data_IF_211707497400
#
_entry.id   IF_211707497400
#
_cell.length_a   1.000
_cell.length_b   1.000
_cell.length_c   1.000
_cell.angle_alpha   90.00
_cell.angle_beta   90.00
_cell.angle_gamma   90.00
#
_symmetry.space_group_name_H-M   'P 1'
#
loop_
_entity.id
_entity.type
_entity.pdbx_description
1 polymer ?
#
# COMPACT_ATOMS: atom_id res chain seq x y z
N UNK A 1 9.58 18.99 -15.53
CA UNK A 1 8.35 19.48 -14.95
C UNK A 1 8.60 20.50 -13.86
N UNK A 2 8.93 21.52 -14.16
CA UNK A 2 9.36 22.68 -12.84
C UNK A 2 7.76 22.70 -12.08
N UNK A 3 6.82 23.17 -12.77
CA UNK A 3 5.48 23.67 -12.63
C UNK A 3 4.67 22.14 -12.12
N UNK A 4 4.58 21.60 -12.16
CA UNK A 4 3.87 20.71 -12.31
C UNK A 4 3.37 20.16 -10.88
N UNK A 5 1.62 19.71 -10.48
CA UNK A 5 1.26 19.52 -9.42
C UNK A 5 1.07 18.37 -9.38
N UNK A 6 1.87 17.66 -7.85
CA UNK A 6 1.56 16.05 -7.26
C UNK A 6 0.53 16.01 -7.17
N UNK A 7 -0.19 14.76 -7.77
CA UNK A 7 -1.44 14.73 -7.06
C UNK A 7 -1.18 12.63 -6.92
N UNK A 8 -1.33 12.68 -5.40
CA UNK A 8 -1.74 11.29 -4.86
C UNK A 8 -2.82 11.07 -5.53
N UNK A 9 -2.90 9.74 -5.79
CA UNK A 9 -4.54 8.86 -6.11
C UNK A 9 -4.39 7.83 -5.03
N UNK A 10 -5.53 7.25 -4.36
CA UNK A 10 -5.41 6.01 -3.82
C UNK A 10 -6.49 5.61 -2.72
N UNK A 11 -6.79 4.77 -2.55
CA UNK A 11 -8.04 4.21 -1.81
C UNK A 11 -8.25 4.75 -0.25
N UNK A 12 -7.73 5.54 -0.15
CA UNK A 12 -7.46 5.82 1.61
C UNK A 12 -7.86 7.75 1.92
N UNK A 13 -8.73 8.01 2.92
CA UNK A 13 -9.46 9.46 2.77
C UNK A 13 -8.46 9.99 3.98
N UNK A 14 -7.82 9.16 4.91
CA UNK A 14 -6.70 9.70 5.72
C UNK A 14 -5.60 9.65 4.85
N UNK A 15 -4.98 9.98 3.97
CA UNK A 15 -4.30 10.69 3.06
C UNK A 15 -4.28 11.88 2.56
N UNK A 16 -5.44 12.49 2.96
CA UNK A 16 -5.72 13.77 3.40
C UNK A 16 -4.77 14.82 4.01
N UNK A 17 -5.35 14.03 5.29
CA UNK A 17 -4.68 14.55 6.74
C UNK A 17 -3.50 14.15 6.65
N UNK A 18 -2.66 13.31 6.25
CA UNK A 18 -1.33 12.87 5.89
C UNK A 18 -0.63 14.01 5.20
N UNK A 19 -0.90 14.12 4.01
CA UNK A 19 -0.54 15.26 2.97
C UNK A 19 -1.16 16.74 3.53
N UNK A 20 -1.48 17.20 4.04
CA UNK A 20 -1.57 18.67 5.10
C UNK A 20 -0.32 18.60 5.62
N UNK A 21 0.72 17.53 6.22
CA UNK A 21 1.44 17.52 6.98
C UNK A 21 3.02 17.36 5.71
N UNK A 22 2.82 17.31 4.64
CA UNK A 22 3.54 16.70 3.96
C UNK A 22 3.63 17.49 2.67
N UNK A 23 4.66 18.62 2.53
CA UNK A 23 5.14 19.57 1.16
C UNK A 23 5.05 18.57 0.08
N UNK A 24 5.43 17.52 -0.20
CA UNK A 24 5.52 16.38 -1.25
C UNK A 24 4.61 16.58 -2.37
N UNK A 25 3.24 16.74 -2.20
CA UNK A 25 2.03 16.29 -2.24
C UNK A 25 1.20 17.94 -2.18
N UNK A 26 0.49 18.23 -3.59
CA UNK A 26 -0.57 19.04 -3.54
C UNK A 26 -1.55 18.89 -3.36
N UNK A 27 -2.15 17.57 -4.03
CA UNK A 27 -3.34 16.96 -3.89
C UNK A 27 -3.36 15.65 -3.58
N UNK A 28 -4.77 15.29 -2.72
CA UNK A 28 -5.32 13.73 -2.75
C UNK A 28 -6.59 13.66 -3.28
N UNK A 29 -6.44 12.67 -4.05
CA UNK A 29 -7.89 12.38 -4.62
C UNK A 29 -7.63 10.79 -4.39
N UNK A 30 -9.05 10.04 -3.99
CA UNK A 30 -9.97 8.97 -4.18
C UNK A 30 -9.84 8.07 -5.14
N UNK A 31 -10.52 6.70 -5.67
CA UNK A 31 -10.26 6.01 -6.32
C UNK A 31 -11.55 6.89 -6.99
N UNK A 32 -12.48 6.49 -6.16
CA UNK A 32 -14.11 6.88 -6.04
C UNK A 32 -14.32 8.33 -6.81
N UNK A 33 -13.28 9.18 -6.89
CA UNK A 33 -13.23 11.09 -7.14
C UNK A 33 -12.71 10.64 -8.59
N UNK A 34 -11.57 9.75 -8.76
CA UNK A 34 -11.43 9.70 -10.07
C UNK A 34 -12.26 8.92 -11.41
N UNK A 35 -12.77 8.07 -10.43
CA UNK A 35 -13.87 6.99 -11.52
C UNK A 35 -14.90 8.30 -11.67
N UNK A 36 -15.55 9.06 -10.97
CA UNK A 36 -16.35 10.18 -10.94
C UNK A 36 -15.91 11.41 -12.51
N UNK A 37 -14.41 11.48 -12.38
CA UNK A 37 -14.31 12.08 -13.29
C UNK A 37 -14.20 11.91 -14.76
N UNK A 38 -14.23 10.38 -14.68
CA UNK A 38 -14.04 9.26 -15.63
C UNK A 38 -15.32 9.43 -16.60
N UNK A 39 -16.08 8.80 -15.75
CA UNK A 39 -17.79 9.26 -15.77
C UNK A 39 -18.43 10.30 -16.66
N UNK A 40 -17.84 11.43 -15.69
CA UNK A 40 -18.16 12.99 -16.22
C UNK A 40 -17.47 13.42 -17.72
N UNK A 41 -16.54 12.80 -18.13
CA UNK A 41 -15.61 12.73 -19.24
C UNK A 41 -16.01 12.02 -20.13
N UNK A 42 -16.78 10.83 -19.94
CA UNK A 42 -17.28 9.79 -21.01
C UNK A 42 -15.99 9.00 -20.93
N UNK A 43 -15.32 8.49 -20.47
CA UNK A 43 -13.67 7.72 -20.23
C UNK A 43 -14.39 6.34 -20.14
N UNK A 44 -14.08 5.90 -21.31
CA UNK A 44 -14.50 4.27 -20.95
C UNK A 44 -13.32 3.50 -20.60
N UNK A 45 -12.36 3.15 -19.54
CA UNK A 45 -11.09 2.63 -19.75
C UNK A 45 -10.80 0.74 -20.30
N UNK A 46 -12.45 0.26 -20.61
CA UNK A 46 -11.95 -1.03 -21.46
C UNK A 46 -11.45 -0.83 -22.41
N UNK A 47 -11.52 0.27 -23.19
CA UNK A 47 -11.80 0.47 -24.27
C UNK A 47 -10.10 1.69 -24.96
N UNK A 48 -9.73 2.60 -23.83
CA UNK A 48 -8.46 3.11 -24.03
C UNK A 48 -7.29 2.22 -24.14
N UNK A 49 -6.46 3.18 -24.73
CA UNK A 49 -5.12 2.20 -25.23
C UNK A 49 -3.86 2.87 -23.55
N UNK A 50 -3.54 1.65 -23.33
CA UNK A 50 -2.98 1.36 -21.98
C UNK A 50 -1.37 2.02 -22.18
N UNK A 51 -1.24 3.09 -20.79
CA UNK A 51 -0.29 3.93 -20.90
C UNK A 51 0.68 3.32 -20.49
N UNK A 52 1.65 2.87 -21.21
CA UNK A 52 2.94 2.45 -20.44
C UNK A 52 4.01 3.76 -19.68
N UNK A 53 4.19 2.92 -18.45
CA UNK A 53 4.71 3.82 -17.14
C UNK A 53 6.35 3.66 -17.84
N UNK A 54 6.88 4.79 -17.62
CA UNK A 54 8.45 4.68 -18.04
C UNK A 54 9.03 3.44 -17.26
N UNK A 55 8.88 3.75 -15.78
CA UNK A 55 9.77 3.33 -14.55
C UNK A 55 8.54 1.94 -13.99
N UNK A 56 9.03 0.96 -13.64
CA UNK A 56 8.53 0.20 -13.16
C UNK A 56 8.62 -0.58 -11.72
N UNK A 57 7.64 -0.54 -10.43
CA UNK A 57 8.54 -0.70 -9.33
C UNK A 57 8.75 -2.62 -9.42
N UNK A 58 9.33 -2.94 -7.84
CA UNK A 58 9.17 -4.05 -7.43
C UNK A 58 8.31 -5.17 -6.90
N UNK A 59 7.87 -5.91 -7.17
CA UNK A 59 6.69 -7.26 -6.39
C UNK A 59 6.22 -6.94 -4.95
N UNK A 60 7.45 -6.30 -4.57
CA UNK A 60 7.34 -6.19 -3.05
C UNK A 60 6.37 -5.13 -2.40
N UNK A 61 6.80 -3.54 -3.87
CA UNK A 61 6.30 -2.47 -3.28
C UNK A 61 5.09 -2.22 -4.10
N UNK A 62 4.27 -2.97 -5.00
CA UNK A 62 3.05 -3.43 -5.92
C UNK A 62 2.52 -4.32 -4.48
N UNK A 63 3.02 -5.14 -3.83
CA UNK A 63 2.44 -5.71 -2.11
C UNK A 63 2.51 -5.06 -1.19
N UNK A 64 2.43 -3.79 -1.13
CA UNK A 64 2.08 -3.26 -0.41
C UNK A 64 0.97 -2.54 0.24
N UNK A 65 0.06 -2.54 -0.89
CA UNK A 65 -1.22 -2.47 0.02
C UNK A 65 -2.13 -2.94 0.66
N UNK A 66 -1.62 -4.68 0.41
CA UNK A 66 -2.25 -5.67 1.46
C UNK A 66 -1.78 -5.56 2.98
N UNK A 67 -2.49 -6.15 3.79
CA UNK A 67 -2.21 -6.15 5.12
C UNK A 67 -0.65 -7.52 5.05
N UNK A 68 0.64 -7.29 5.63
CA UNK A 68 1.54 -8.33 6.01
C UNK A 68 2.25 -7.52 4.36
N UNK A 69 1.81 -6.43 3.86
CA UNK A 69 2.43 -6.40 2.97
C UNK A 69 4.10 -5.42 2.49
N UNK A 70 4.15 -4.56 3.56
CA UNK A 70 5.34 -3.53 4.23
C UNK A 70 5.83 -4.44 4.88
N UNK A 71 6.17 -5.45 6.00
CA UNK A 71 6.38 -6.65 6.70
C UNK A 71 7.10 -7.42 5.56
N UNK A 72 6.58 -8.05 4.83
CA UNK A 72 6.56 -8.87 3.57
C UNK A 72 8.04 -8.32 2.50
N UNK A 73 7.76 -6.94 2.24
CA UNK A 73 9.36 -6.18 1.74
C UNK A 73 10.06 -6.21 2.64
N UNK A 74 10.11 -5.44 4.12
CA UNK A 74 11.37 -5.28 4.95
C UNK A 74 12.26 -7.07 4.99
N UNK A 75 11.08 -7.99 4.90
CA UNK A 75 11.61 -9.46 5.52
C UNK A 75 11.89 -9.53 3.53
N UNK A 76 11.97 -9.04 2.53
CA UNK A 76 12.53 -9.63 1.20
C UNK A 76 13.94 -8.73 1.53
N UNK A 77 13.69 -7.61 1.34
CA UNK A 77 14.93 -7.04 1.92
C UNK A 77 15.94 -7.07 2.53
N UNK A 78 15.69 -7.70 3.77
CA UNK A 78 16.62 -8.28 4.74
C UNK A 78 17.08 -9.26 4.37
N UNK A 79 16.61 -10.10 3.59
CA UNK A 79 16.89 -11.50 2.80
C UNK A 79 17.27 -12.83 4.31
N UNK A 80 18.79 -13.42 4.63
CA UNK A 80 18.92 -14.11 5.53
C UNK A 80 18.94 -13.40 6.91
N UNK A 81 18.77 -12.18 6.89
CA UNK A 81 18.91 -11.43 8.29
C UNK A 81 17.07 -11.14 8.69
N UNK A 82 16.08 -11.81 7.89
CA UNK A 82 15.04 -11.59 8.15
C UNK A 82 14.15 -12.95 9.24
N UNK A 83 15.02 -13.65 9.62
CA UNK A 83 14.55 -14.41 11.01
C UNK A 83 14.84 -14.45 11.78
N UNK A 84 16.45 -12.89 11.87
CA UNK A 84 16.34 -12.10 13.27
C UNK A 84 15.43 -11.43 13.63
N UNK A 85 14.38 -11.33 12.91
CA UNK A 85 13.13 -10.30 12.99
C UNK A 85 12.17 -10.32 12.96
N UNK A 86 11.52 -10.35 14.86
CA UNK A 86 9.98 -10.95 15.08
C UNK A 86 9.51 -10.16 14.46
N UNK A 87 8.40 -10.06 13.38
CA UNK A 87 7.14 -9.49 13.08
C UNK A 87 6.32 -9.42 13.43
N UNK A 88 5.06 -8.92 14.02
CA UNK A 88 3.83 -9.00 13.75
C UNK A 88 2.86 -8.10 12.90
N UNK A 89 2.12 -8.39 12.67
CA UNK A 89 1.08 -7.55 11.88
C UNK A 89 -0.30 -7.58 12.29
N UNK A 90 -0.89 -6.58 12.66
CA UNK A 90 -1.81 -5.76 12.99
C UNK A 90 -3.11 -5.41 12.30
N UNK A 91 -4.01 -5.84 12.06
CA UNK A 91 -4.49 -5.48 10.52
C UNK A 91 -6.16 -5.13 11.19
N UNK A 92 -7.33 -4.00 10.50
CA UNK A 92 -8.56 -3.74 11.13
C UNK A 92 -8.59 -3.07 12.73
N UNK A 93 -7.87 -1.61 12.94
CA UNK A 93 -8.08 -0.99 14.24
C UNK A 93 -9.73 -1.07 14.94
N UNK A 94 -10.01 -2.14 15.00
CA UNK A 94 -10.96 -2.56 16.03
C UNK A 94 -10.79 -2.30 17.37
N UNK A 95 -11.31 -2.44 18.43
CA UNK A 95 -11.80 -2.16 19.50
C UNK A 95 -10.94 -3.55 20.13
N UNK A 96 -10.61 -4.51 19.80
CA UNK A 96 -9.71 -5.77 20.06
C UNK A 96 -8.64 -4.94 19.90
N UNK A 97 -7.99 -5.08 18.60
CA UNK A 97 -6.89 -4.81 17.95
C UNK A 97 -6.16 -3.79 18.73
N UNK A 98 -7.23 -2.39 18.96
CA UNK A 98 -6.42 -1.17 19.42
C UNK A 98 -6.24 -1.38 20.85
N UNK A 99 -7.15 -2.45 21.73
CA UNK A 99 -6.73 -2.83 23.04
C UNK A 99 -5.46 -4.10 23.02
N UNK A 100 -4.96 -4.53 22.37
CA UNK A 100 -3.67 -5.19 22.48
C UNK A 100 -2.62 -4.51 21.91
N UNK A 101 -2.60 -3.42 21.26
CA UNK A 101 -1.87 -2.43 20.89
C UNK A 101 -1.86 -1.52 21.99
N UNK A 102 -2.43 -1.21 22.81
CA UNK A 102 -2.57 -0.54 23.93
C UNK A 102 -2.01 -1.22 24.95
N UNK A 103 -2.12 -2.61 25.40
CA UNK A 103 -1.75 -3.34 26.16
C UNK A 103 -0.07 -3.57 25.93
N UNK A 104 0.54 -3.83 25.00
CA UNK A 104 2.10 -3.72 24.62
C UNK A 104 2.51 -2.23 25.14
N UNK A 105 1.94 -1.28 24.53
CA UNK A 105 2.59 0.12 25.13
C UNK A 105 2.35 -0.07 26.50
N UNK A 106 1.72 -0.20 26.92
CA UNK A 106 1.36 0.01 28.73
C UNK A 106 2.48 -0.84 29.29
N UNK A 107 2.69 -2.08 28.86
CA UNK A 107 3.54 -2.95 29.68
C UNK A 107 5.19 -2.81 29.06
N UNK A 108 5.23 -2.22 28.01
CA UNK A 108 7.02 -2.16 27.45
C UNK A 108 6.89 -3.05 26.24
N UNK A 109 6.33 -4.06 26.49
CA UNK A 109 6.26 -5.08 25.93
C UNK A 109 5.69 -5.91 24.53
N UNK A 110 5.98 -5.93 23.61
CA UNK A 110 5.54 -6.36 22.43
C UNK A 110 5.86 -8.06 21.95
N UNK A 111 5.30 -8.88 21.49
CA UNK A 111 5.60 -9.94 21.24
C UNK A 111 6.62 -9.68 19.71
N UNK A 112 7.12 -8.72 19.56
CA UNK A 112 7.51 -8.83 18.02
C UNK A 112 8.62 -7.22 18.24
N UNK A 113 9.74 -7.21 17.14
CA UNK A 113 10.64 -6.17 17.16
C UNK A 113 9.84 -5.07 15.89
N UNK A 114 9.65 -5.65 15.26
CA UNK A 114 8.64 -4.52 13.85
C UNK A 114 6.88 -4.87 14.05
N UNK A 115 6.28 -4.45 14.01
CA UNK A 115 4.77 -4.06 13.99
C UNK A 115 4.16 -3.88 12.79
N UNK A 116 3.74 -4.45 12.06
CA UNK A 116 2.82 -3.29 11.23
C UNK A 116 1.69 -3.11 11.72
N UNK A 117 0.96 -1.89 11.20
CA UNK A 117 -0.42 -1.79 11.76
C UNK A 117 -1.20 -1.04 10.53
N UNK A 118 -2.36 -1.46 10.21
CA UNK A 118 -3.30 -1.10 9.00
C UNK A 118 -4.67 -1.21 9.45
N UNK A 119 -5.10 0.29 9.36
CA UNK A 119 -6.25 0.83 9.61
C UNK A 119 -7.16 0.06 9.58
N UNK A 120 -7.75 -0.41 8.04
CA UNK A 120 -8.44 -1.06 7.51
C UNK A 120 -8.01 -2.66 7.19
N UNK A 121 -9.23 -3.67 7.36
CA UNK A 121 -8.86 -5.10 7.46
C UNK A 121 -8.74 -5.42 6.21
N UNK A 122 -7.27 -6.11 6.21
CA UNK A 122 -6.60 -6.64 5.04
C UNK A 122 -5.52 -5.41 4.21
N UNK A 123 -5.79 -4.28 4.75
CA UNK A 123 -5.31 -3.26 4.44
C UNK A 123 -5.21 -2.41 3.45
N UNK A 124 -4.74 -1.70 2.71
CA UNK A 124 -5.50 -0.35 1.96
C UNK A 124 -6.08 -0.89 0.70
N UNK A 125 -5.85 -2.15 0.18
CA UNK A 125 -6.74 -2.95 -1.24
C UNK A 125 -8.57 -2.82 -0.67
N UNK A 126 -8.39 -2.89 0.56
CA UNK A 126 -10.08 -2.73 1.32
C UNK A 126 -10.07 -1.25 1.57
N UNK A 127 -9.39 -0.46 1.42
CA UNK A 127 -9.62 0.89 1.83
C UNK A 127 -11.04 1.51 1.70
N UNK A 128 -11.79 2.44 2.22
CA UNK A 128 -13.18 2.87 1.60
C UNK A 128 -13.34 3.37 0.50
N UNK A 129 -11.97 3.65 -0.05
CA UNK A 129 -12.70 3.96 -1.57
C UNK A 129 -12.10 3.33 -2.52
N UNK A 130 -12.36 2.05 -2.31
CA UNK A 130 -11.95 1.14 -3.37
C UNK A 130 -13.10 0.96 -3.84
N UNK A 131 -12.95 0.42 -5.59
CA UNK A 131 -13.96 0.93 -6.42
C UNK A 131 -14.39 -0.88 -6.65
N UNK A 132 -13.26 -1.88 -6.41
CA UNK A 132 -13.63 -3.65 -6.17
C UNK A 132 -14.08 -4.10 -4.76
N UNK A 133 -14.65 -4.55 -4.62
CA UNK A 133 -15.36 -5.39 -3.38
C UNK A 133 -13.97 -6.17 -3.09
N UNK A 134 -13.76 -6.35 -1.33
CA UNK A 134 -12.56 -6.38 -0.64
C UNK A 134 -12.92 -8.07 -1.19
N UNK A 135 -12.85 -8.81 -1.08
CA UNK A 135 -12.52 -10.22 -2.61
C UNK A 135 -12.46 -10.39 -3.83
N UNK A 136 -12.63 -9.47 -4.49
CA UNK A 136 -12.04 -9.01 -6.07
C UNK A 136 -10.79 -8.51 -6.00
N UNK A 137 -11.00 -7.19 -5.29
CA UNK A 137 -9.44 -6.73 -5.00
C UNK A 137 -8.34 -7.33 -4.57
N UNK A 138 -8.23 -8.00 -3.90
CA UNK A 138 -7.00 -8.59 -2.72
C UNK A 138 -6.93 -10.22 -4.01
N UNK A 139 -8.08 -10.40 -4.87
CA UNK A 139 -8.07 -11.68 -6.09
C UNK A 139 -7.19 -10.52 -6.94
N UNK A 140 -7.53 -9.85 -7.78
CA UNK A 140 -6.85 -9.27 -8.66
C UNK A 140 -5.44 -8.68 -8.40
N UNK A 141 -5.56 -8.44 -6.85
CA UNK A 141 -3.58 -8.24 -6.26
C UNK A 141 -2.67 -9.15 -6.62
N UNK A 142 -3.49 -10.81 -6.22
CA UNK A 142 -2.78 -11.36 -6.15
C UNK A 142 -2.55 -11.83 -7.64
N UNK A 143 -3.37 -11.65 -8.60
CA UNK A 143 -2.92 -11.66 -10.12
C UNK A 143 -1.84 -10.99 -11.05
N UNK A 144 -2.22 -9.96 -10.60
CA UNK A 144 -0.92 -8.33 -10.69
C UNK A 144 0.45 -9.08 -10.29
N UNK A 145 0.15 -9.15 -8.91
CA UNK A 145 1.58 -10.31 -8.15
C UNK A 145 2.09 -10.89 -8.91
N UNK A 146 1.69 -12.29 -9.60
CA UNK A 146 2.05 -13.65 -9.67
C UNK A 146 3.05 -12.70 -11.39
N UNK A 147 2.59 -11.72 -12.42
CA UNK A 147 2.37 -11.03 -13.22
C UNK A 147 3.98 -10.11 -13.11
N UNK A 148 4.77 -9.50 -12.13
CA UNK A 148 5.56 -9.22 -11.70
C UNK A 148 6.83 -9.55 -11.43
N UNK A 149 7.75 -9.63 -12.21
CA UNK A 149 9.47 -10.42 -12.40
C UNK A 149 10.29 -9.47 -11.49
N UNK A 150 10.17 -8.73 -11.53
CA UNK A 150 11.29 -7.25 -10.91
C UNK A 150 11.11 -8.06 -9.55
N UNK A 151 12.10 -8.21 -8.29
CA UNK A 151 11.70 -8.17 -6.95
C UNK A 151 13.25 -7.26 -6.15
N UNK A 152 13.30 -6.98 -5.28
CA UNK A 152 13.81 -6.12 -4.10
C UNK A 152 15.17 -6.91 -4.24
N UNK A 153 15.28 -8.40 -4.61
CA UNK A 153 17.07 -9.22 -4.32
C UNK A 153 17.45 -8.55 -5.28
N UNK A 154 17.02 -8.37 -6.96
CA UNK A 154 17.63 -7.69 -8.06
C UNK A 154 18.00 -6.66 -8.11
N UNK A 155 17.87 -5.34 -7.31
CA UNK A 155 18.45 -3.86 -7.31
C UNK A 155 19.67 -3.38 -6.42
N UNK A 156 20.34 -4.45 -5.77
CA UNK A 156 21.62 -4.30 -5.63
C UNK A 156 22.80 -5.22 -5.97
N UNK A 157 22.49 -5.83 -7.38
CA UNK A 157 23.53 -6.33 -8.54
C UNK A 157 23.69 -5.50 -9.42
N UNK A 158 23.72 -3.93 -9.08
CA UNK A 158 23.70 -2.65 -9.99
C UNK A 158 23.89 -1.49 -9.68
N UNK A 159 24.34 -1.60 -7.87
CA UNK A 159 25.36 -0.96 -7.70
C UNK A 159 26.77 -1.28 -7.02
N UNK A 160 27.71 -1.72 -7.90
CA UNK A 160 29.00 -1.46 -7.70
C UNK A 160 29.76 -1.27 -8.95
#
# INVERSE_FOLDING_TARGET
>A
YPDAKIVFVGPCVAKRKEAQRDEAVDFVMTFEEVSSIFDAFEINLEIVQPYAMEFSSVREAHGFAQAGGVMGAVKAFLKMEADKINAIQVSDLNKKNIGTLRAYAKSGKAPGQFIEVMACEGGCITGPSTHSGSNNGKRQLVQELAKQKKHIKGMHEATD
#
